data_IF_338236798836
#
_entry.id   IF_338236798836
#
_cell.length_a   1.000
_cell.length_b   1.000
_cell.length_c   1.000
_cell.angle_alpha   90.00
_cell.angle_beta   90.00
_cell.angle_gamma   90.00
#
_symmetry.space_group_name_H-M   'P 1'
#
loop_
_entity.id
_entity.type
_entity.pdbx_description
1 polymer ?
#
# COMPACT_ATOMS: atom_id res chain seq x y z
N UNK A 1 -16.65 -11.99 -5.87
CA UNK A 1 -15.38 -12.38 -5.00
C UNK A 1 -14.81 -10.91 -4.46
N UNK A 2 -15.35 -11.03 -3.16
CA UNK A 2 -14.73 -10.28 -2.00
C UNK A 2 -13.26 -9.92 -1.45
N UNK A 3 -13.09 -8.74 -1.98
CA UNK A 3 -11.67 -8.59 -0.99
C UNK A 3 -11.65 -8.38 0.17
N UNK A 4 -11.83 -8.94 0.83
CA UNK A 4 -11.27 -9.29 2.09
C UNK A 4 -10.76 -10.22 3.03
N UNK A 5 -9.74 -10.47 3.64
CA UNK A 5 -8.79 -11.48 3.66
C UNK A 5 -9.38 -13.05 4.23
N UNK A 6 -8.22 -13.47 3.28
CA UNK A 6 -8.31 -14.95 4.23
C UNK A 6 -8.52 -15.36 5.35
N UNK A 7 -9.74 -15.90 5.73
CA UNK A 7 -9.92 -16.12 7.37
C UNK A 7 -11.54 -15.81 7.57
N UNK A 8 -12.34 -15.31 7.39
CA UNK A 8 -14.26 -15.25 6.96
C UNK A 8 -14.61 -16.59 6.58
N UNK A 9 -15.80 -17.04 7.29
CA UNK A 9 -15.96 -18.28 6.70
C UNK A 9 -17.00 -17.77 6.10
N UNK A 10 -18.02 -18.80 5.43
CA UNK A 10 -18.76 -18.95 4.11
C UNK A 10 -19.91 -18.39 4.18
N UNK A 11 -20.65 -18.10 5.74
CA UNK A 11 -21.69 -17.43 5.78
C UNK A 11 -21.60 -15.81 5.87
N UNK A 12 -20.01 -15.46 6.62
CA UNK A 12 -19.84 -14.28 6.90
C UNK A 12 -19.28 -13.37 5.86
N UNK A 13 -18.57 -14.44 4.93
CA UNK A 13 -18.72 -12.99 3.43
C UNK A 13 -19.44 -13.07 2.89
N UNK A 14 -20.91 -13.46 2.83
CA UNK A 14 -22.44 -13.73 2.49
C UNK A 14 -22.76 -11.90 2.78
N UNK A 15 -22.99 -12.03 3.89
CA UNK A 15 -23.46 -10.53 5.17
C UNK A 15 -22.37 -9.49 4.64
N UNK A 16 -20.87 -9.60 4.38
CA UNK A 16 -20.32 -9.13 3.94
C UNK A 16 -20.13 -8.49 2.51
N UNK A 17 -20.71 -9.25 1.53
CA UNK A 17 -21.18 -9.07 -0.12
C UNK A 17 -22.41 -8.14 0.15
N UNK A 18 -23.18 -8.02 1.30
CA UNK A 18 -24.51 -7.56 0.90
C UNK A 18 -24.23 -5.83 1.69
N UNK A 19 -23.42 -5.93 2.35
CA UNK A 19 -23.25 -4.33 2.60
C UNK A 19 -22.51 -3.23 2.20
N UNK A 20 -21.50 -4.36 0.75
CA UNK A 20 -20.59 -3.66 0.20
C UNK A 20 -21.37 -2.97 -1.34
N UNK A 21 -21.46 -1.82 -1.01
CA UNK A 21 -22.31 -0.89 -1.93
C UNK A 21 -21.64 -1.04 -3.35
N UNK A 22 -22.50 0.18 -4.39
CA UNK A 22 -22.63 0.41 -5.42
C UNK A 22 -20.78 0.90 -6.28
N UNK A 23 -20.40 -0.19 -7.24
CA UNK A 23 -19.13 0.23 -7.25
C UNK A 23 -18.77 1.58 -7.99
N UNK A 24 -18.53 2.29 -7.44
CA UNK A 24 -17.76 3.60 -7.82
C UNK A 24 -16.49 3.55 -8.87
N UNK A 25 -16.66 3.73 -10.23
CA UNK A 25 -16.10 3.83 -10.92
C UNK A 25 -14.89 5.34 -11.05
N UNK A 26 -13.47 5.71 -10.77
CA UNK A 26 -13.00 6.41 -11.03
C UNK A 26 -11.89 6.28 -12.26
N UNK A 27 -11.88 8.14 -12.60
CA UNK A 27 -10.82 7.90 -13.77
C UNK A 27 -9.73 8.55 -12.99
N UNK A 28 -8.19 8.67 -13.90
CA UNK A 28 -7.06 8.29 -13.03
C UNK A 28 -6.83 10.46 -13.01
N UNK A 29 -6.34 10.14 -11.60
CA UNK A 29 -6.07 11.63 -10.99
C UNK A 29 -7.40 11.83 -10.00
N UNK A 30 -8.63 11.19 -10.39
CA UNK A 30 -9.63 11.77 -9.60
C UNK A 30 -9.53 11.22 -8.41
N UNK A 31 -10.17 12.35 -6.89
CA UNK A 31 -10.19 12.29 -5.63
C UNK A 31 -11.28 11.18 -5.37
N UNK A 32 -11.03 10.18 -4.35
CA UNK A 32 -12.01 9.13 -4.08
C UNK A 32 -12.71 10.00 -3.03
N UNK A 33 -11.62 10.21 -1.53
CA UNK A 33 -12.34 10.97 -1.02
C UNK A 33 -11.02 12.51 -0.55
N UNK A 34 -11.55 13.34 0.31
CA UNK A 34 -10.68 14.26 0.89
C UNK A 34 -10.25 14.23 2.24
N UNK A 35 -8.83 15.41 2.41
CA UNK A 35 -8.72 15.65 3.94
C UNK A 35 -9.52 16.60 4.51
N UNK A 36 -9.87 16.08 5.59
CA UNK A 36 -11.30 17.21 6.54
C UNK A 36 -12.50 16.48 6.12
N UNK A 37 -12.98 15.42 5.38
CA UNK A 37 -14.13 14.86 4.94
C UNK A 37 -14.58 14.40 5.96
N UNK A 38 -15.77 14.26 5.85
CA UNK A 38 -15.93 13.14 7.24
C UNK A 38 -16.53 11.68 6.78
N UNK A 39 -16.24 11.01 7.56
CA UNK A 39 -16.54 9.57 7.21
C UNK A 39 -17.57 8.88 7.42
N UNK A 40 -18.09 8.76 6.17
CA UNK A 40 -18.95 7.83 5.69
C UNK A 40 -19.17 6.62 5.49
N UNK A 41 -18.36 5.95 4.52
CA UNK A 41 -17.73 4.75 3.99
C UNK A 41 -16.10 4.57 4.35
N UNK A 42 -15.75 2.90 4.30
CA UNK A 42 -14.54 2.55 4.48
C UNK A 42 -14.59 2.19 2.49
N UNK A 43 -13.36 2.09 2.22
CA UNK A 43 -13.48 1.91 0.45
C UNK A 43 -12.06 0.63 0.32
N UNK A 44 -12.41 -0.05 -0.12
CA UNK A 44 -11.92 -1.27 -1.19
C UNK A 44 -11.47 -1.14 -2.41
N UNK A 45 -10.22 -0.85 -2.76
CA UNK A 45 -9.58 -0.74 -3.88
C UNK A 45 -9.89 -2.13 -4.55
N UNK A 46 -10.61 -1.85 -6.21
CA UNK A 46 -11.02 -3.15 -6.45
C UNK A 46 -10.35 -3.67 -8.06
N UNK A 47 -10.37 -2.41 -8.77
CA UNK A 47 -9.20 -2.65 -9.67
C UNK A 47 -8.43 -1.04 -9.83
N UNK A 48 -7.14 -1.01 -10.90
CA UNK A 48 -6.86 0.03 -10.68
C UNK A 48 -5.44 -0.15 -9.40
N UNK A 49 -4.76 1.61 -9.55
CA UNK A 49 -4.43 1.51 -7.50
C UNK A 49 -5.03 2.88 -7.81
N UNK A 50 -4.29 3.32 -6.02
CA UNK A 50 -4.65 4.75 -5.49
C UNK A 50 -3.25 5.02 -5.14
N UNK A 51 -3.24 5.85 -4.51
CA UNK A 51 -2.17 6.76 -3.49
C UNK A 51 -2.81 7.60 -2.30
N UNK A 52 -2.45 7.82 -1.16
CA UNK A 52 -2.75 8.78 -0.29
C UNK A 52 -1.66 9.84 -0.09
N UNK A 53 -2.57 11.05 0.02
CA UNK A 53 -1.79 12.49 0.17
C UNK A 53 -1.81 12.84 1.34
N UNK A 54 -0.60 13.24 2.30
CA UNK A 54 -1.19 13.95 3.44
C UNK A 54 -0.05 15.31 2.59
N UNK A 55 -1.19 16.45 3.03
CA UNK A 55 -0.54 17.87 3.12
C UNK A 55 -0.68 18.63 4.40
N UNK A 56 0.89 19.39 4.77
CA UNK A 56 1.34 19.98 5.50
C UNK A 56 0.99 21.36 5.46
N UNK A 57 1.03 22.00 6.78
CA UNK A 57 0.35 23.35 7.03
C UNK A 57 0.68 24.52 5.93
N UNK A 58 1.91 24.34 5.65
CA UNK A 58 2.86 24.90 4.31
C UNK A 58 2.16 24.72 2.88
N UNK A 59 1.43 23.76 2.63
CA UNK A 59 0.78 23.22 1.36
C UNK A 59 1.93 22.25 0.92
N UNK A 60 2.70 21.64 1.39
CA UNK A 60 3.40 20.63 0.72
C UNK A 60 2.25 19.09 0.99
N UNK A 61 2.34 18.68 -0.36
CA UNK A 61 1.66 17.20 -0.24
C UNK A 61 3.01 15.83 -0.54
N UNK A 62 2.73 15.11 0.75
CA UNK A 62 3.49 14.33 0.57
C UNK A 62 2.68 12.89 0.25
N UNK A 63 2.95 12.16 -0.77
CA UNK A 63 2.76 10.24 -0.98
C UNK A 63 2.90 9.77 0.61
N UNK A 64 1.91 9.46 1.47
CA UNK A 64 1.84 8.24 2.79
C UNK A 64 1.81 7.32 2.05
N UNK A 65 0.79 6.63 1.24
CA UNK A 65 0.59 5.24 0.87
C UNK A 65 0.10 5.08 -0.51
N UNK A 66 0.62 3.47 -0.68
CA UNK A 66 -0.23 3.24 -2.39
C UNK A 66 -1.07 2.54 -2.17
N UNK A 67 -2.38 2.20 -2.70
CA UNK A 67 -2.96 0.86 -2.41
C UNK A 67 -2.97 0.16 -3.55
N UNK A 68 -3.42 -1.07 -3.58
CA UNK A 68 -3.46 -2.16 -4.91
C UNK A 68 -5.01 -2.82 -4.65
N UNK A 69 -5.15 -3.05 -5.45
CA UNK A 69 -6.47 -4.31 -5.50
C UNK A 69 -6.45 -5.01 -3.85
N UNK A 70 -7.50 -5.02 -3.39
CA UNK A 70 -8.01 -5.69 -2.07
C UNK A 70 -7.89 -4.78 -1.06
N UNK A 71 -6.70 -3.88 -1.15
CA UNK A 71 -6.52 -3.14 0.00
C UNK A 71 -7.70 -2.30 0.62
N UNK A 72 -7.89 -1.97 1.63
CA UNK A 72 -8.61 -0.88 2.55
C UNK A 72 -8.23 0.79 2.35
N UNK A 73 -9.31 1.14 2.08
CA UNK A 73 -8.92 2.78 2.59
C UNK A 73 -9.40 3.55 3.37
N UNK A 74 -9.71 4.86 3.88
CA UNK A 74 -10.63 5.23 5.15
C UNK A 74 -10.17 5.09 6.12
N UNK A 75 -9.35 4.05 6.84
CA UNK A 75 -9.09 3.33 7.44
C UNK A 75 -8.25 4.95 9.13
N UNK A 76 -7.51 5.89 8.15
CA UNK A 76 -7.05 6.78 8.79
C UNK A 76 -8.50 8.43 9.83
N UNK A 77 -10.15 7.75 8.99
CA UNK A 77 -10.68 8.30 9.65
C UNK A 77 -11.44 7.71 10.64
N UNK A 78 -10.88 6.50 11.22
CA UNK A 78 -11.70 5.84 11.99
C UNK A 78 -11.51 6.54 13.53
N UNK A 79 -10.63 7.43 13.83
CA UNK A 79 -9.94 7.49 14.92
C UNK A 79 -11.16 8.97 15.53
N UNK A 80 -10.88 9.92 14.46
CA UNK A 80 -10.87 11.53 14.45
C UNK A 80 -12.87 11.78 13.82
N UNK A 81 -13.42 10.20 13.01
CA UNK A 81 -14.65 10.77 12.43
C UNK A 81 -14.20 11.34 11.13
N UNK A 82 -13.00 11.88 10.45
CA UNK A 82 -12.63 12.83 9.24
C UNK A 82 -11.17 12.25 8.98
N UNK A 83 -11.19 12.57 7.61
CA UNK A 83 -10.15 11.83 6.87
C UNK A 83 -9.47 12.65 7.12
N UNK A 84 -7.98 12.45 7.36
CA UNK A 84 -6.78 12.97 7.48
C UNK A 84 -5.92 13.34 6.66
N UNK A 85 -6.20 12.22 5.92
CA UNK A 85 -5.46 12.16 4.44
C UNK A 85 -6.38 12.54 3.11
N UNK A 86 -5.95 12.63 1.77
CA UNK A 86 -6.98 12.01 0.70
C UNK A 86 -6.84 11.66 -0.14
N UNK A 87 -7.47 10.53 -0.50
CA UNK A 87 -7.40 9.44 -1.55
C UNK A 87 -7.47 9.81 -3.11
N UNK A 88 -6.50 9.08 -3.78
CA UNK A 88 -6.43 9.90 -5.28
C UNK A 88 -6.11 8.32 -6.12
N UNK A 89 -7.31 8.46 -7.10
CA UNK A 89 -6.89 7.38 -8.10
C UNK A 89 -5.60 7.38 -9.01
N UNK A 90 -4.15 6.41 -9.00
CA UNK A 90 -3.33 6.40 -9.73
C UNK A 90 -3.93 6.39 -11.24
N UNK A 91 -4.52 5.18 -11.47
CA UNK A 91 -5.26 4.62 -12.82
C UNK A 91 -6.62 4.44 -12.87
N UNK A 92 -7.08 4.44 -14.10
CA UNK A 92 -8.83 4.28 -13.84
C UNK A 92 -9.15 3.33 -12.80
N UNK A 93 -9.69 3.38 -12.43
CA UNK A 93 -9.88 2.98 -11.46
C UNK A 93 -11.47 2.59 -10.50
N UNK A 94 -11.82 0.77 -10.04
CA UNK A 94 -12.94 0.80 -9.51
C UNK A 94 -12.83 0.28 -7.60
N UNK A 95 -14.15 1.26 -6.81
CA UNK A 95 -14.16 0.66 -5.20
C UNK A 95 -15.45 0.28 -5.48
N UNK A 96 -15.09 -0.84 -4.28
CA UNK A 96 -16.47 -0.95 -3.07
C UNK A 96 -16.39 0.03 -2.30
N UNK A 97 -17.53 0.28 -2.33
CA UNK A 97 -17.93 1.27 -0.70
C UNK A 97 -18.50 0.42 0.38
N UNK A 98 -18.20 0.25 1.50
CA UNK A 98 -18.68 0.00 2.36
C UNK A 98 -19.10 0.73 3.62
N UNK A 99 -20.49 1.56 3.71
CA UNK A 99 -20.84 2.55 4.83
C UNK A 99 -20.21 2.09 6.05
N UNK A 100 -19.99 2.27 6.87
CA UNK A 100 -19.57 2.49 8.21
C UNK A 100 -20.34 1.81 9.20
N UNK A 101 -22.02 2.35 9.36
CA UNK A 101 -22.78 2.24 10.27
C UNK A 101 -22.92 0.32 9.80
N UNK A 102 -23.17 0.63 8.24
CA UNK A 102 -23.34 -1.19 8.18
C UNK A 102 -22.54 -2.01 8.58
N UNK A 103 -21.14 -1.48 8.27
CA UNK A 103 -19.92 -2.57 8.51
C UNK A 103 -20.00 -2.74 9.99
N UNK A 104 -20.18 -1.64 10.88
CA UNK A 104 -20.09 -1.74 12.53
C UNK A 104 -21.47 -2.58 12.88
N UNK A 105 -22.58 -2.92 12.13
CA UNK A 105 -23.59 -3.54 12.77
C UNK A 105 -23.08 -4.64 12.08
N UNK A 106 -23.25 -5.50 10.77
CA UNK A 106 -22.54 -6.55 10.63
C UNK A 106 -21.17 -6.60 11.60
N UNK A 107 -20.24 -5.90 11.92
CA UNK A 107 -18.85 -6.65 13.21
C UNK A 107 -19.90 -7.10 14.17
N UNK A 108 -20.99 -6.49 14.74
CA UNK A 108 -21.61 -6.70 16.00
C UNK A 108 -22.20 -8.27 15.68
N UNK A 109 -22.42 -8.46 14.94
CA UNK A 109 -22.91 -9.96 14.62
C UNK A 109 -21.99 -10.87 14.14
N UNK A 110 -20.87 -10.91 13.57
CA UNK A 110 -19.55 -11.58 13.06
C UNK A 110 -18.35 -11.59 13.90
N UNK A 111 -17.77 -12.04 14.61
CA UNK A 111 -16.82 -11.86 15.39
C UNK A 111 -16.02 -11.81 14.72
N UNK A 112 -15.69 -12.93 13.48
CA UNK A 112 -14.57 -13.23 12.76
C UNK A 112 -14.49 -11.87 11.69
N UNK A 113 -15.32 -11.44 11.62
CA UNK A 113 -15.09 -10.24 10.58
C UNK A 113 -14.55 -8.66 11.37
N UNK A 114 -14.88 -8.90 12.66
CA UNK A 114 -14.50 -7.82 13.94
C UNK A 114 -12.71 -8.18 13.93
N UNK A 115 -12.30 -9.14 14.29
CA UNK A 115 -11.19 -9.75 14.43
C UNK A 115 -10.24 -9.37 12.93
N UNK A 116 -10.58 -9.85 12.08
CA UNK A 116 -10.62 -9.73 11.12
C UNK A 116 -9.97 -7.60 10.65
N UNK A 117 -11.01 -7.11 10.66
CA UNK A 117 -10.82 -5.74 10.95
C UNK A 117 -9.82 -4.81 12.08
N UNK A 118 -9.76 -5.28 13.32
CA UNK A 118 -8.63 -5.50 14.45
C UNK A 118 -6.94 -5.85 13.24
N UNK A 119 -7.51 -6.64 12.92
CA UNK A 119 -5.76 -7.21 11.84
C UNK A 119 -5.54 -6.28 10.91
N UNK A 120 -6.37 -5.72 9.81
CA UNK A 120 -5.79 -4.75 9.57
C UNK A 120 -5.69 -3.34 9.72
N UNK A 121 -6.40 -3.22 10.69
CA UNK A 121 -5.50 -2.09 11.38
C UNK A 121 -4.48 -2.00 11.99
N UNK A 122 -3.70 -2.94 12.77
CA UNK A 122 -2.47 -3.60 13.26
C UNK A 122 -1.38 -3.49 12.20
N UNK A 123 -2.00 -4.17 11.13
CA UNK A 123 -1.03 -4.52 10.10
C UNK A 123 -0.93 -2.80 9.17
N UNK A 124 -2.17 -2.42 9.07
CA UNK A 124 -1.28 -0.38 8.86
C UNK A 124 -0.37 0.27 9.59
N UNK A 125 -0.81 -0.28 10.67
CA UNK A 125 0.05 0.59 12.45
C UNK A 125 1.68 -0.06 11.95
N UNK A 126 1.52 -1.11 11.41
CA UNK A 126 2.71 -1.56 11.13
C UNK A 126 3.72 -1.13 10.20
N UNK A 127 2.81 -0.95 9.08
CA UNK A 127 3.29 -0.65 7.96
C UNK A 127 3.71 0.89 8.16
N UNK A 128 2.87 1.39 8.65
CA UNK A 128 3.37 2.95 9.02
C UNK A 128 4.70 3.10 9.70
N UNK A 129 5.03 2.46 10.85
CA UNK A 129 6.07 2.28 11.40
C UNK A 129 7.30 1.77 10.74
N UNK A 130 7.06 0.61 9.79
CA UNK A 130 8.09 0.49 8.83
C UNK A 130 8.72 1.65 7.58
N UNK A 131 7.75 2.04 7.24
CA UNK A 131 7.77 3.32 6.47
C UNK A 131 8.74 4.64 7.49
N UNK A 132 8.15 4.65 8.53
CA UNK A 132 9.07 5.86 9.37
C UNK A 132 10.10 5.34 9.63
N UNK A 133 10.74 4.16 9.63
CA UNK A 133 11.77 3.71 10.07
C UNK A 133 13.06 4.17 8.91
N UNK A 134 12.26 2.93 7.61
CA UNK A 134 12.75 3.54 6.24
C UNK A 134 13.44 4.61 5.66
N UNK A 135 12.28 5.91 5.96
CA UNK A 135 12.63 7.31 5.69
C UNK A 135 13.66 7.95 6.84
N UNK A 136 13.99 7.25 8.13
CA UNK A 136 14.90 7.63 9.20
C UNK A 136 16.07 7.52 8.89
N UNK A 137 16.40 6.01 8.90
CA UNK A 137 18.02 5.54 8.77
C UNK A 137 18.15 4.98 7.69
N UNK A 138 17.53 4.93 6.77
CA UNK A 138 17.70 3.92 5.11
C UNK A 138 18.26 4.93 4.17
N UNK A 139 19.24 4.29 3.66
CA UNK A 139 20.45 4.94 2.08
C UNK A 139 18.82 5.43 1.59
N UNK A 140 18.94 6.16 -0.20
CA UNK A 140 18.21 6.05 -0.84
C UNK A 140 18.66 4.53 -1.60
N UNK A 141 19.27 3.74 -2.08
CA UNK A 141 19.62 2.58 -2.69
C UNK A 141 18.37 1.45 -1.77
N UNK A 142 18.75 1.56 -0.27
CA UNK A 142 18.10 0.57 0.62
C UNK A 142 16.65 0.81 0.32
N UNK A 143 16.01 2.26 0.55
CA UNK A 143 14.30 2.72 0.08
C UNK A 143 14.39 2.49 -0.65
N UNK A 144 14.58 2.01 -1.99
CA UNK A 144 13.74 1.49 -3.56
C UNK A 144 13.57 0.08 -3.29
N UNK A 145 14.93 -0.71 -2.75
CA UNK A 145 14.64 -1.86 -2.62
C UNK A 145 13.53 -2.34 -1.56
N UNK A 146 13.99 -1.53 -0.34
CA UNK A 146 12.71 -1.90 0.69
C UNK A 146 10.95 -1.73 -0.06
N UNK A 147 11.26 -0.73 -0.99
CA UNK A 147 9.79 -0.43 -1.72
C UNK A 147 9.61 -1.15 -2.82
N UNK A 148 10.55 -1.59 -3.64
CA UNK A 148 10.66 -3.11 -5.03
C UNK A 148 9.77 -4.39 -4.12
N UNK A 149 10.81 -4.92 -2.56
CA UNK A 149 10.10 -5.92 -2.38
C UNK A 149 8.84 -5.92 -1.79
N UNK A 150 8.98 -4.57 -1.14
CA UNK A 150 7.02 -4.36 -0.22
C UNK A 150 6.41 -4.26 -1.37
N UNK A 151 6.14 -4.40 -2.41
CA UNK A 151 5.18 -4.08 -4.03
C UNK A 151 5.43 -6.03 -4.30
N UNK A 152 6.74 -6.36 -4.69
CA UNK A 152 6.95 -7.98 -4.85
C UNK A 152 5.64 -8.81 -4.48
N UNK A 153 5.97 -8.50 -2.77
CA UNK A 153 5.41 -9.14 -2.20
C UNK A 153 3.76 -9.15 -1.39
N UNK A 154 3.67 -7.80 -2.17
CA UNK A 154 1.88 -7.65 -2.37
C UNK A 154 1.29 -7.97 -3.29
N UNK A 155 2.08 -8.08 -4.60
CA UNK A 155 1.46 -8.83 -5.91
C UNK A 155 1.39 -10.37 -5.91
N UNK A 156 2.35 -10.41 -5.66
CA UNK A 156 2.17 -12.39 -4.95
C UNK A 156 1.24 -13.10 -4.16
N UNK A 157 0.46 -11.75 -3.06
CA UNK A 157 -0.59 -11.95 -2.36
C UNK A 157 -1.64 -11.77 -3.42
N UNK A 158 -1.87 -10.97 -4.38
CA UNK A 158 -3.11 -10.72 -5.64
C UNK A 158 -2.70 -12.18 -6.24
N UNK A 159 -2.17 -13.19 -6.12
CA UNK A 159 -1.98 -14.21 -7.18
C UNK A 159 -1.36 -13.92 -8.21
N UNK A 160 -0.31 -13.05 -8.27
CA UNK A 160 -0.08 -12.79 -9.48
C UNK A 160 1.66 -12.39 -9.40
N UNK A 161 2.28 -12.70 -10.49
CA UNK A 161 4.14 -13.06 -10.48
C UNK A 161 4.45 -11.67 -9.02
N UNK A 162 5.24 -12.11 -8.96
CA UNK A 162 6.11 -10.81 -7.30
C UNK A 162 7.01 -10.31 -8.30
N UNK A 163 7.98 -11.25 -9.41
CA UNK A 163 9.06 -10.88 -9.91
C UNK A 163 8.92 -10.03 -11.24
N UNK A 164 7.29 -9.72 -11.53
CA UNK A 164 7.43 -9.08 -12.77
C UNK A 164 6.01 -7.78 -12.66
N UNK A 165 5.80 -6.32 -12.59
CA UNK A 165 4.86 -5.85 -12.46
C UNK A 165 5.03 -4.14 -13.13
N UNK A 166 3.96 -3.98 -13.38
CA UNK A 166 3.48 -2.60 -13.14
C UNK A 166 3.81 -1.62 -12.30
N UNK A 167 4.48 -0.66 -12.41
CA UNK A 167 4.32 0.54 -11.30
C UNK A 167 3.51 1.55 -11.44
N UNK A 168 1.78 1.69 -10.99
CA UNK A 168 0.97 2.05 -11.37
C UNK A 168 0.67 4.00 -10.99
N UNK A 169 2.11 4.01 -9.98
CA UNK A 169 2.43 5.00 -9.59
C UNK A 169 4.05 5.69 -9.93
N UNK A 170 3.88 7.17 -10.26
CA UNK A 170 5.26 7.84 -10.98
C UNK A 170 6.28 7.86 -10.74
N UNK A 171 7.29 8.52 -11.02
CA UNK A 171 9.00 8.46 -10.66
C UNK A 171 8.62 9.75 -9.02
N UNK A 172 7.73 10.93 -9.92
CA UNK A 172 7.48 11.44 -8.46
C UNK A 172 6.60 11.48 -7.77
N UNK A 173 6.11 10.39 -7.47
CA UNK A 173 5.09 9.81 -6.62
C UNK A 173 6.08 8.61 -5.92
N UNK A 174 6.68 8.07 -6.29
CA UNK A 174 7.59 7.07 -5.63
C UNK A 174 8.95 8.37 -5.31
N UNK A 175 9.10 9.30 -5.31
CA UNK A 175 10.26 10.08 -4.70
C UNK A 175 9.35 11.11 -3.62
N UNK A 176 8.37 11.26 -3.69
CA UNK A 176 7.24 11.77 -2.48
C UNK A 176 7.44 10.64 -1.62
N UNK A 177 7.13 9.53 -1.77
CA UNK A 177 6.85 8.60 -1.00
C UNK A 177 7.86 8.07 0.00
N UNK A 178 9.31 7.86 -0.64
CA UNK A 178 10.77 7.40 -0.12
C UNK A 178 11.21 9.18 0.27
N UNK A 179 10.60 10.01 0.45
CA UNK A 179 11.52 10.97 1.11
C UNK A 179 12.89 11.49 0.16
N UNK A 180 12.25 11.56 -1.23
CA UNK A 180 13.91 11.70 -2.01
C UNK A 180 13.46 12.77 -2.90
N UNK A 181 14.23 13.18 -3.93
CA UNK A 181 14.47 13.99 -4.95
C UNK A 181 14.09 12.77 -6.16
N UNK A 182 13.29 13.17 -7.36
CA UNK A 182 12.96 12.67 -8.54
C UNK A 182 14.22 11.82 -9.31
N UNK A 183 15.73 12.78 -9.09
CA UNK A 183 16.34 12.25 -9.91
C UNK A 183 17.21 11.25 -9.26
N UNK A 184 17.19 11.38 -7.78
CA UNK A 184 17.90 10.34 -6.94
C UNK A 184 17.24 8.90 -6.92
N UNK A 185 15.79 8.68 -7.21
CA UNK A 185 15.13 7.78 -7.69
C UNK A 185 15.43 6.92 -9.29
N UNK A 186 15.65 8.37 -9.95
CA UNK A 186 16.04 7.11 -11.71
C UNK A 186 17.49 7.09 -11.62
N UNK A 187 18.31 7.85 -10.47
CA UNK A 187 19.79 7.36 -10.88
C UNK A 187 19.39 5.83 -9.73
N UNK A 188 18.92 5.89 -9.21
CA UNK A 188 19.02 4.29 -8.50
C UNK A 188 18.56 3.21 -9.11
N UNK A 189 16.88 3.46 -9.89
CA UNK A 189 16.55 2.31 -10.37
C UNK A 189 17.90 2.08 -11.84
N UNK A 190 18.19 3.18 -12.23
CA UNK A 190 19.71 2.49 -13.73
C UNK A 190 20.54 2.28 -12.78
N UNK A 191 21.05 2.59 -11.74
CA UNK A 191 22.33 1.84 -11.08
C UNK A 191 21.52 0.08 -10.91
N UNK A 192 20.72 0.02 -10.74
CA UNK A 192 20.30 -1.44 -10.07
C UNK A 192 19.84 -2.04 -11.52
N UNK A 193 19.46 -1.76 -12.41
CA UNK A 193 19.47 -1.90 -14.02
C UNK A 193 21.33 -2.47 -14.30
N UNK A 194 21.96 -1.28 -14.44
CA UNK A 194 22.85 -1.84 -15.11
C UNK A 194 23.66 -2.88 -13.98
N UNK A 195 23.43 -3.04 -12.78
CA UNK A 195 23.87 -4.05 -11.98
C UNK A 195 23.35 -5.15 -12.26
N UNK A 196 22.31 -5.58 -13.20
CA UNK A 196 21.87 -6.23 -13.20
C UNK A 196 20.48 -6.82 -12.14
N UNK A 197 20.30 -6.53 -11.46
CA UNK A 197 18.80 -6.96 -10.17
C UNK A 197 17.75 -6.34 -10.28
N UNK A 198 17.21 -5.28 -11.43
CA UNK A 198 16.21 -5.38 -12.30
C UNK A 198 16.02 -4.88 -13.61
N UNK A 199 15.13 -4.82 -14.20
CA UNK A 199 14.81 -4.51 -15.83
C UNK A 199 13.86 -3.32 -15.60
N UNK A 200 13.91 -2.39 -16.06
CA UNK A 200 12.62 -1.00 -15.69
C UNK A 200 12.32 -0.55 -17.72
N UNK A 201 11.04 -0.70 -18.17
CA UNK A 201 10.69 -0.28 -19.43
C UNK A 201 9.52 0.43 -19.19
N UNK A 202 9.67 1.90 -19.17
CA UNK A 202 8.88 2.66 -18.71
C UNK A 202 8.24 2.36 -17.30
N UNK A 203 6.65 2.14 -17.29
CA UNK A 203 5.85 1.51 -15.69
C UNK A 203 6.31 -0.45 -16.08
N UNK A 204 7.06 -1.00 -16.49
CA UNK A 204 6.95 -2.04 -16.34
C UNK A 204 8.47 -2.50 -15.72
N UNK A 205 8.54 -2.76 -14.40
CA UNK A 205 9.36 -3.79 -13.92
C UNK A 205 9.32 -5.00 -13.00
N UNK A 206 10.70 -5.74 -13.85
CA UNK A 206 10.84 -7.14 -13.40
C UNK A 206 12.15 -6.99 -12.36
N UNK A 207 11.63 -8.32 -11.50
CA UNK A 207 12.80 -8.11 -10.82
C UNK A 207 13.54 -9.70 -11.46
N UNK A 208 15.09 -8.95 -11.62
CA UNK A 208 15.79 -10.11 -12.25
C UNK A 208 16.96 -11.21 -11.32
N UNK A 209 17.10 -10.27 -10.29
CA UNK A 209 18.13 -11.17 -8.42
C UNK A 209 17.15 -11.21 -7.50
N UNK A 210 16.42 -11.48 -6.65
CA UNK A 210 15.34 -11.08 -5.77
C UNK A 210 16.10 -11.68 -4.77
N UNK A 211 17.88 -12.79 -4.47
CA UNK A 211 18.59 -12.58 -3.68
C UNK A 211 19.12 -11.17 -3.30
N UNK A 212 19.71 -10.94 -4.32
CA UNK A 212 20.30 -9.65 -4.54
C UNK A 212 19.79 -7.98 -3.69
N UNK A 213 18.27 -7.79 -4.29
CA UNK A 213 17.18 -6.88 -4.03
C UNK A 213 17.14 -7.70 -2.24
N UNK A 214 16.96 -8.44 -1.43
CA UNK A 214 16.61 -8.71 -0.34
C UNK A 214 17.87 -8.40 0.15
N UNK A 215 19.26 -8.57 0.03
CA UNK A 215 20.55 -8.33 0.70
C UNK A 215 20.55 -6.64 0.61
N UNK A 216 19.93 -6.09 -0.09
CA UNK A 216 19.99 -4.37 -0.37
C UNK A 216 19.20 -4.09 0.81
N UNK A 217 17.68 -4.94 1.41
CA UNK A 217 16.90 -4.42 1.96
C UNK A 217 17.54 -4.86 3.82
N UNK A 218 17.84 -5.88 4.36
CA UNK A 218 18.83 -6.17 4.97
C UNK A 218 19.59 -6.11 5.45
N UNK A 219 20.77 -5.64 5.02
CA UNK A 219 22.39 -5.18 4.94
C UNK A 219 22.91 -6.07 4.91
N UNK A 220 24.60 -6.19 4.83
CA UNK A 220 24.85 -7.53 4.82
C UNK A 220 24.58 -7.62 6.20
N UNK A 221 23.89 -9.60 6.33
CA UNK A 221 24.25 -9.96 7.22
C UNK A 221 25.39 -10.03 8.39
N UNK A 222 25.59 -9.88 9.54
CA UNK A 222 27.08 -9.51 10.49
C UNK A 222 27.17 -11.04 10.76
N UNK A 223 28.20 -11.38 10.52
CA UNK A 223 28.71 -12.59 10.94
C UNK A 223 28.32 -13.11 11.97
N UNK A 224 27.85 -14.15 11.97
CA UNK A 224 27.61 -14.96 13.68
C UNK A 224 28.72 -14.52 14.56
N UNK A 225 28.84 -13.98 15.29
CA UNK A 225 29.85 -13.71 16.36
C UNK A 225 30.12 -15.10 17.10
N UNK A 226 31.03 -15.26 16.90
CA UNK A 226 31.98 -16.65 17.25
C UNK A 226 32.03 -16.41 18.90
N UNK A 227 31.24 -17.66 19.36
CA UNK A 227 31.29 -17.20 20.80
C UNK A 227 32.81 -17.84 21.50
N UNK A 228 33.38 -16.81 22.08
CA UNK A 228 34.62 -17.41 22.39
C UNK A 228 34.67 -18.20 23.72
N UNK A 229 34.97 -19.00 23.74
CA UNK A 229 35.33 -20.27 24.91
C UNK A 229 35.32 -19.96 26.40
#
# INVERSE_FOLDING_TARGET
MLCLPAGIGGSDLQQLDDIVRNKRPLEQGETLFRAGQNLGSLFVAREGAFKTLATNQDGDVQVIGFHLPGELMGLDALGSGHHACEAQALTRATVCEIPLTQLEHVCSKVPGLQHQLLRIIGQGINRDQTHMEMLGRRQAPERLALFLHGLSERYKLLGRPGDQFMLPMSREDIASYLGMVIETVSRTLTRMQDDGIISVRGRQLQILDMARLDAMVHGPAKPASRAHP
#
